data_IF_025377816594
#
_entry.id   IF_025377816594
#
_cell.length_a   1.000
_cell.length_b   1.000
_cell.length_c   1.000
_cell.angle_alpha   90.00
_cell.angle_beta   90.00
_cell.angle_gamma   90.00
#
_symmetry.space_group_name_H-M   'P 1'
#
loop_
_entity.id
_entity.type
_entity.pdbx_description
1 polymer ?
#
# COMPACT_ATOMS: atom_id res chain seq x y z
N UNK A 1 33.09 0.36 -10.32
CA UNK A 1 33.83 0.94 -9.29
C UNK A 1 32.99 1.03 -7.95
N UNK A 2 33.42 0.11 -6.53
CA UNK A 2 32.33 -0.10 -5.78
C UNK A 2 31.80 1.12 -5.25
N UNK A 3 32.17 2.63 -5.21
CA UNK A 3 32.16 4.07 -4.92
C UNK A 3 30.66 3.95 -5.33
N UNK A 4 30.58 4.15 -6.44
CA UNK A 4 29.47 4.54 -7.76
C UNK A 4 28.34 3.95 -7.44
N UNK A 5 28.21 1.70 -7.38
CA UNK A 5 26.75 1.62 -6.71
C UNK A 5 26.78 2.11 -4.71
N UNK A 6 27.58 2.65 -4.11
CA UNK A 6 27.33 2.39 -3.06
C UNK A 6 26.52 3.65 -3.38
N UNK A 7 27.01 4.69 -3.68
CA UNK A 7 26.28 6.08 -4.06
C UNK A 7 24.90 5.93 -4.26
N UNK A 8 24.45 5.18 -5.12
CA UNK A 8 22.82 4.99 -5.71
C UNK A 8 22.10 4.32 -5.31
N UNK A 9 22.92 3.84 -4.10
CA UNK A 9 21.51 3.18 -2.98
C UNK A 9 21.18 3.86 -2.62
N UNK A 10 21.43 5.31 -1.99
CA UNK A 10 20.88 6.25 -0.93
C UNK A 10 20.47 7.29 -1.90
N UNK A 11 20.33 7.40 -3.42
CA UNK A 11 19.38 8.39 -3.36
C UNK A 11 18.09 8.10 -3.85
N UNK A 12 17.18 8.86 -3.27
CA UNK A 12 15.51 8.33 -4.16
C UNK A 12 15.94 8.84 -5.18
N UNK A 13 15.85 8.04 -6.18
CA UNK A 13 15.84 7.67 -7.40
C UNK A 13 14.60 8.36 -7.95
N UNK A 14 13.07 8.45 -7.63
CA UNK A 14 12.27 9.09 -8.24
C UNK A 14 12.50 10.75 -8.13
N UNK A 15 13.10 11.11 -6.66
CA UNK A 15 13.02 12.33 -6.59
C UNK A 15 14.41 12.98 -7.40
N UNK A 16 15.29 12.09 -7.66
CA UNK A 16 16.48 12.31 -8.16
C UNK A 16 16.02 13.10 -10.27
N UNK A 17 15.28 11.87 -10.36
CA UNK A 17 14.63 11.38 -12.23
C UNK A 17 14.17 12.92 -12.22
N UNK A 18 12.72 13.16 -11.23
CA UNK A 18 12.18 14.38 -11.31
C UNK A 18 12.66 15.86 -11.13
N UNK A 19 13.75 15.60 -10.39
CA UNK A 19 14.40 16.85 -10.46
C UNK A 19 15.54 17.45 -11.42
N UNK A 20 15.98 16.71 -12.01
CA UNK A 20 16.70 16.51 -13.02
C UNK A 20 15.64 16.80 -14.65
N UNK A 21 14.98 16.45 -14.72
CA UNK A 21 13.31 16.04 -15.42
C UNK A 21 12.99 17.86 -15.35
N UNK A 22 12.88 18.10 -14.08
CA UNK A 22 11.74 19.39 -14.31
C UNK A 22 13.18 20.73 -14.45
N UNK A 23 14.17 20.63 -13.84
CA UNK A 23 15.40 20.98 -14.32
C UNK A 23 15.71 21.41 -15.77
N UNK A 24 15.50 20.09 -16.69
CA UNK A 24 15.95 20.36 -17.78
C UNK A 24 14.71 20.66 -19.20
N UNK A 25 13.37 20.29 -18.25
CA UNK A 25 12.29 21.21 -19.22
C UNK A 25 12.39 22.70 -18.63
N UNK A 26 12.65 23.05 -17.90
CA UNK A 26 12.39 24.84 -17.38
C UNK A 26 13.26 25.33 -18.09
N UNK A 27 14.55 24.85 -18.38
CA UNK A 27 16.20 25.06 -19.28
C UNK A 27 15.17 25.05 -20.66
N UNK A 28 14.51 24.36 -21.27
CA UNK A 28 13.94 23.90 -22.70
C UNK A 28 14.65 23.21 -23.41
N UNK A 29 15.38 22.08 -22.69
CA UNK A 29 16.56 21.40 -23.59
C UNK A 29 16.07 19.97 -23.73
N UNK A 30 14.95 19.51 -22.32
CA UNK A 30 14.40 18.48 -21.89
C UNK A 30 14.41 17.17 -23.56
N UNK A 31 13.68 17.80 -24.55
CA UNK A 31 13.29 16.97 -25.48
C UNK A 31 14.85 16.66 -26.23
N UNK A 32 15.92 17.27 -26.10
CA UNK A 32 17.16 16.52 -26.57
C UNK A 32 17.83 15.72 -25.85
N UNK A 33 17.44 15.52 -24.87
CA UNK A 33 18.06 14.44 -23.50
C UNK A 33 17.30 13.78 -23.36
N UNK A 34 17.93 12.01 -23.16
CA UNK A 34 17.49 10.64 -22.60
C UNK A 34 17.87 10.86 -20.98
N UNK A 35 16.65 10.17 -20.44
CA UNK A 35 17.21 10.22 -18.93
C UNK A 35 17.15 8.49 -18.72
N UNK A 36 18.50 8.04 -18.20
CA UNK A 36 18.46 6.76 -18.17
C UNK A 36 18.53 6.71 -16.52
N UNK A 37 17.79 5.73 -15.96
CA UNK A 37 17.57 5.61 -14.74
C UNK A 37 18.60 4.10 -13.98
N UNK A 38 19.18 3.79 -13.80
CA UNK A 38 19.69 2.52 -13.14
C UNK A 38 19.58 2.78 -11.37
N UNK A 39 18.86 2.14 -11.08
CA UNK A 39 18.13 2.38 -9.74
C UNK A 39 18.46 0.56 -9.04
N UNK A 40 18.50 0.67 -7.59
CA UNK A 40 18.12 -0.72 -6.52
C UNK A 40 17.09 -0.88 -6.08
N UNK A 41 15.87 0.51 -5.91
CA UNK A 41 14.80 0.46 -5.40
C UNK A 41 13.69 0.13 -6.59
N UNK A 42 14.29 -0.17 -7.38
CA UNK A 42 13.14 -0.23 -8.87
C UNK A 42 12.92 -1.98 -8.75
N UNK A 43 12.20 -2.36 -7.71
CA UNK A 43 11.58 -3.71 -7.66
C UNK A 43 10.42 -4.37 -8.45
N UNK A 44 9.25 -3.39 -8.35
CA UNK A 44 8.11 -3.60 -8.77
C UNK A 44 7.53 -2.89 -9.97
N UNK A 45 6.59 -2.79 -10.62
CA UNK A 45 6.20 -2.61 -11.49
C UNK A 45 5.67 -1.05 -11.11
N UNK A 46 5.04 -0.51 -9.67
CA UNK A 46 4.36 0.38 -9.40
C UNK A 46 5.64 1.68 -9.05
N UNK A 47 6.76 0.91 -8.96
CA UNK A 47 7.66 2.00 -9.26
C UNK A 47 8.58 2.26 -10.39
N UNK A 48 8.58 1.35 -11.41
CA UNK A 48 8.68 1.57 -13.13
C UNK A 48 7.59 3.27 -13.28
N UNK A 49 6.41 2.32 -13.06
CA UNK A 49 5.30 3.52 -13.46
C UNK A 49 5.61 4.66 -12.86
N UNK A 50 6.13 5.24 -11.39
CA UNK A 50 6.68 6.59 -11.21
C UNK A 50 7.57 6.60 -11.79
N UNK A 51 8.71 5.95 -12.10
CA UNK A 51 9.80 6.65 -12.40
C UNK A 51 9.84 6.98 -13.90
N UNK A 52 8.80 6.18 -15.14
CA UNK A 52 8.75 6.76 -16.23
C UNK A 52 7.57 7.84 -16.56
N UNK A 53 6.81 7.87 -15.07
CA UNK A 53 5.61 9.35 -15.14
C UNK A 53 6.26 10.21 -14.79
N UNK A 54 7.71 10.21 -14.07
CA UNK A 54 8.57 11.33 -13.82
C UNK A 54 9.37 11.74 -14.61
N UNK A 55 9.82 10.91 -15.83
CA UNK A 55 10.16 11.55 -16.94
C UNK A 55 11.50 10.69 -17.48
N UNK A 56 11.71 9.04 -16.45
CA UNK A 56 12.57 8.16 -16.78
C UNK A 56 12.40 7.71 -18.70
N UNK A 57 13.34 7.55 -19.62
CA UNK A 57 13.47 7.02 -20.45
C UNK A 57 13.46 5.81 -20.76
N UNK A 58 14.86 5.09 -19.64
CA UNK A 58 15.01 4.11 -19.58
C UNK A 58 14.75 3.60 -18.34
N UNK A 59 14.88 2.37 -17.50
CA UNK A 59 14.93 1.77 -15.86
C UNK A 59 15.89 1.07 -16.05
N UNK A 60 17.15 0.67 -15.41
CA UNK A 60 18.21 -0.80 -15.32
C UNK A 60 17.35 -1.09 -13.89
N UNK A 61 17.09 -2.30 -13.41
CA UNK A 61 16.50 -2.15 -11.92
C UNK A 61 17.44 -3.63 -11.96
N UNK A 62 19.36 -2.79 -11.58
CA UNK A 62 20.24 -3.82 -11.40
C UNK A 62 19.89 -4.77 -10.14
N UNK A 63 19.24 -4.39 -9.12
CA UNK A 63 19.11 -5.09 -7.76
C UNK A 63 17.97 -6.27 -8.17
N UNK A 64 16.79 -5.70 -8.88
CA UNK A 64 15.56 -7.12 -8.84
C UNK A 64 17.13 -8.06 -9.84
N UNK A 65 17.37 -7.90 -11.02
CA UNK A 65 18.38 -9.04 -11.99
C UNK A 65 19.45 -9.42 -10.85
N UNK A 66 20.09 -8.70 -10.14
CA UNK A 66 20.76 -9.63 -9.20
C UNK A 66 20.08 -10.70 -8.05
N UNK A 67 18.75 -10.34 -7.22
CA UNK A 67 18.09 -11.14 -6.55
C UNK A 67 17.45 -11.81 -7.80
N UNK A 68 17.25 -12.12 -8.83
CA UNK A 68 16.84 -12.94 -9.49
C UNK A 68 17.82 -13.92 -10.04
N UNK A 69 19.30 -13.31 -10.13
CA UNK A 69 20.67 -14.28 -10.44
C UNK A 69 20.60 -15.53 -8.78
N UNK A 70 20.79 -14.80 -7.82
CA UNK A 70 21.01 -15.32 -6.54
C UNK A 70 20.10 -16.81 -6.23
N UNK A 71 18.85 -15.99 -6.96
CA UNK A 71 17.51 -17.42 -6.52
C UNK A 71 18.01 -18.05 -7.92
N UNK A 72 18.29 -17.87 -8.69
CA UNK A 72 18.89 -18.91 -9.53
C UNK A 72 19.80 -19.79 -9.34
N UNK A 73 20.78 -19.03 -9.01
CA UNK A 73 22.32 -19.75 -8.50
C UNK A 73 21.35 -20.86 -7.54
N UNK A 74 20.52 -20.46 -6.40
CA UNK A 74 19.94 -21.56 -5.36
C UNK A 74 19.23 -22.31 -5.85
N UNK A 75 19.29 -22.38 -7.12
CA UNK A 75 18.80 -23.39 -7.73
C UNK A 75 16.77 -23.49 -7.12
N UNK A 76 16.46 -22.47 -6.57
CA UNK A 76 14.75 -21.98 -6.72
C UNK A 76 13.83 -21.90 -8.09
N UNK A 77 14.83 -21.64 -8.86
CA UNK A 77 13.83 -21.95 -10.65
C UNK A 77 14.68 -22.84 -11.16
N UNK A 78 14.37 -23.78 -10.95
CA UNK A 78 14.82 -25.05 -11.27
C UNK A 78 14.59 -25.81 -13.14
N UNK A 79 13.40 -24.99 -13.59
CA UNK A 79 13.28 -25.33 -14.86
C UNK A 79 13.22 -24.55 -15.47
N UNK A 80 13.59 -23.12 -15.67
CA UNK A 80 14.06 -21.74 -16.12
C UNK A 80 16.13 -21.48 -16.33
N UNK A 81 16.00 -21.34 -17.42
CA UNK A 81 16.77 -20.68 -17.36
C UNK A 81 17.31 -18.98 -16.77
N UNK A 82 18.92 -18.67 -16.37
CA UNK A 82 18.64 -17.40 -16.02
C UNK A 82 17.91 -16.30 -16.82
N UNK A 83 18.76 -16.43 -18.13
CA UNK A 83 17.75 -15.12 -19.08
C UNK A 83 16.39 -15.57 -18.74
N UNK A 84 15.58 -16.82 -19.25
CA UNK A 84 14.43 -16.96 -19.04
C UNK A 84 13.76 -16.05 -17.84
N UNK A 85 14.12 -16.28 -16.64
CA UNK A 85 13.93 -15.76 -15.19
C UNK A 85 13.59 -14.32 -15.32
N UNK A 86 15.23 -13.34 -15.69
CA UNK A 86 14.76 -11.74 -16.69
C UNK A 86 13.80 -11.88 -17.35
N UNK A 87 13.37 -12.08 -18.56
CA UNK A 87 12.49 -12.28 -19.56
C UNK A 87 11.22 -12.16 -18.71
N UNK A 88 10.95 -12.97 -18.26
CA UNK A 88 9.80 -13.32 -16.91
C UNK A 88 9.92 -12.19 -16.37
N UNK A 89 10.57 -11.76 -15.87
CA UNK A 89 10.14 -10.85 -14.87
C UNK A 89 9.84 -9.17 -15.44
N UNK A 90 10.66 -8.88 -17.01
CA UNK A 90 10.62 -8.00 -17.92
C UNK A 90 8.74 -8.17 -18.07
N UNK A 91 8.70 -9.19 -18.67
CA UNK A 91 7.08 -9.02 -19.21
C UNK A 91 6.05 -9.30 -18.58
N UNK A 92 6.42 -9.25 -16.96
CA UNK A 92 5.57 -8.92 -15.61
C UNK A 92 5.32 -7.59 -15.86
N UNK A 93 6.37 -6.57 -15.58
CA UNK A 93 6.47 -5.05 -15.19
C UNK A 93 5.98 -4.60 -16.47
N UNK A 94 6.13 -4.98 -17.97
CA UNK A 94 5.52 -4.23 -19.22
C UNK A 94 4.24 -4.44 -18.80
N UNK A 95 3.87 -5.80 -18.42
CA UNK A 95 1.96 -6.62 -18.71
C UNK A 95 1.18 -5.44 -17.58
N UNK A 96 2.16 -5.09 -16.21
CA UNK A 96 1.68 -4.37 -15.39
C UNK A 96 1.62 -2.82 -15.53
N UNK A 97 2.38 -2.09 -16.48
CA UNK A 97 2.52 -1.02 -16.93
C UNK A 97 1.46 -0.41 -18.23
N UNK A 98 1.40 -1.78 -19.11
CA UNK A 98 0.00 -1.56 -19.88
C UNK A 98 -1.47 -1.94 -19.18
N UNK A 99 -1.33 -2.10 -18.13
CA UNK A 99 -2.43 -2.13 -17.14
C UNK A 99 -2.69 -1.01 -16.24
N UNK A 100 -1.91 -0.51 -16.03
CA UNK A 100 -1.69 0.90 -15.50
C UNK A 100 -2.08 2.21 -16.72
N UNK A 101 -1.70 1.79 -17.78
CA UNK A 101 -1.80 3.27 -18.96
C UNK A 101 -3.11 2.86 -19.42
N UNK A 102 -3.53 1.30 -19.51
CA UNK A 102 -4.91 1.15 -19.87
C UNK A 102 -5.90 2.04 -18.69
N UNK A 103 -5.73 1.76 -17.22
CA UNK A 103 -6.58 2.39 -16.48
C UNK A 103 -6.74 4.03 -16.64
N UNK A 104 -5.73 4.67 -17.50
CA UNK A 104 -5.72 6.15 -17.35
C UNK A 104 -6.15 6.23 -18.57
N UNK A 105 -6.34 5.13 -19.68
CA UNK A 105 -7.29 5.48 -21.43
C UNK A 105 -5.23 6.53 -21.58
N UNK A 106 -4.27 6.22 -21.69
CA UNK A 106 -3.35 6.30 -22.45
C UNK A 106 -2.43 5.07 -23.03
N UNK A 107 -2.64 5.20 -24.63
CA UNK A 107 -2.29 4.25 -25.42
C UNK A 107 -1.01 4.18 -25.59
N UNK A 108 0.11 5.02 -25.73
CA UNK A 108 1.08 5.49 -25.81
C UNK A 108 2.05 5.38 -24.63
N UNK A 109 3.61 4.88 -24.10
CA UNK A 109 4.22 5.12 -23.46
C UNK A 109 4.84 6.48 -23.57
N UNK A 110 4.75 7.39 -24.67
CA UNK A 110 5.47 8.90 -25.24
C UNK A 110 4.36 9.70 -24.18
N UNK A 111 3.08 9.76 -24.02
CA UNK A 111 2.38 10.32 -23.66
C UNK A 111 2.16 10.47 -22.14
N UNK A 112 2.33 8.92 -21.35
CA UNK A 112 2.67 8.79 -20.44
C UNK A 112 3.66 8.91 -19.44
N UNK A 113 4.76 8.81 -20.30
CA UNK A 113 6.52 9.67 -19.82
C UNK A 113 6.13 11.21 -19.38
N UNK A 114 6.62 11.58 -18.23
CA UNK A 114 6.87 13.02 -17.64
C UNK A 114 5.26 13.54 -17.45
N UNK A 115 4.50 12.63 -17.76
CA UNK A 115 2.79 13.11 -17.72
C UNK A 115 2.53 13.37 -15.84
N UNK A 116 3.04 12.96 -15.05
CA UNK A 116 3.33 12.69 -13.67
C UNK A 116 1.97 12.91 -13.42
N UNK A 117 1.21 11.46 -13.76
CA UNK A 117 -0.57 11.56 -13.57
C UNK A 117 -0.73 10.58 -12.28
N UNK A 118 0.01 11.10 -11.20
CA UNK A 118 -0.21 10.59 -9.99
C UNK A 118 -0.10 11.84 -8.97
N UNK A 119 -0.35 11.16 -7.43
CA UNK A 119 -0.54 12.48 -6.69
C UNK A 119 0.33 12.19 -5.63
N UNK A 120 0.99 13.30 -5.11
CA UNK A 120 1.76 13.11 -3.77
C UNK A 120 0.81 12.88 -2.36
N UNK A 121 1.28 12.00 -1.31
CA UNK A 121 0.43 11.97 -0.12
C UNK A 121 2.26 11.94 0.73
N UNK A 122 1.56 12.60 1.91
CA UNK A 122 2.87 13.16 2.59
C UNK A 122 3.98 13.60 2.38
N UNK A 123 4.11 14.05 1.40
CA UNK A 123 5.42 14.77 0.83
C UNK A 123 4.84 16.73 0.75
N UNK A 124 6.20 17.26 1.26
CA UNK A 124 6.07 18.99 1.70
C UNK A 124 5.61 19.45 0.39
N UNK A 125 4.17 20.27 0.11
CA UNK A 125 3.96 20.89 -1.10
C UNK A 125 4.84 21.85 -1.42
N UNK A 126 5.96 22.37 -0.86
CA UNK A 126 7.63 23.23 -1.45
C UNK A 126 8.31 22.24 -2.12
N UNK A 127 8.43 20.97 -1.70
CA UNK A 127 9.09 19.97 -2.31
C UNK A 127 8.36 19.74 -4.05
N UNK A 128 6.95 19.43 -3.85
CA UNK A 128 6.12 18.77 -4.53
C UNK A 128 6.18 19.53 -5.68
N UNK A 129 6.29 21.48 -5.64
CA UNK A 129 6.39 22.69 -6.46
C UNK A 129 7.27 22.34 -7.53
N UNK A 130 8.44 21.95 -6.59
CA UNK A 130 9.83 22.39 -6.51
C UNK A 130 10.03 21.24 -8.08
N UNK A 131 10.20 19.52 -7.76
CA UNK A 131 10.62 18.99 -7.94
C UNK A 131 9.77 17.86 -9.07
N UNK A 132 8.46 17.89 -8.66
CA UNK A 132 7.25 17.38 -9.18
C UNK A 132 6.60 18.55 -9.87
N UNK A 133 6.86 19.00 -11.07
CA UNK A 133 5.94 19.74 -12.16
C UNK A 133 4.56 19.60 -12.38
N UNK A 134 3.29 20.12 -11.81
CA UNK A 134 2.07 19.63 -12.00
C UNK A 134 1.57 18.34 -11.24
N UNK A 135 2.33 17.75 -10.50
CA UNK A 135 1.86 16.82 -9.21
C UNK A 135 0.88 17.74 -7.74
N UNK A 136 0.01 17.35 -7.49
CA UNK A 136 -0.84 17.73 -6.14
C UNK A 136 -0.37 17.06 -5.43
N UNK A 137 -0.03 18.11 -3.90
CA UNK A 137 0.35 17.29 -2.85
C UNK A 137 -1.01 18.02 -1.98
N UNK A 138 -2.34 17.06 -1.67
CA UNK A 138 -3.47 17.68 -0.71
C UNK A 138 -3.08 16.82 0.64
N UNK A 139 -2.02 16.19 0.86
CA UNK A 139 -1.90 16.15 2.16
C UNK A 139 -0.57 16.29 2.44
N UNK A 140 0.39 17.78 2.55
CA UNK A 140 1.61 17.84 3.25
C UNK A 140 1.83 17.01 3.86
N UNK A 141 3.62 16.55 4.34
CA UNK A 141 4.34 15.92 4.98
C UNK A 141 5.96 16.76 4.64
N UNK A 142 6.52 15.18 4.79
CA UNK A 142 8.52 15.38 5.32
C UNK A 142 8.47 15.99 3.66
N UNK A 143 9.52 17.38 3.77
CA UNK A 143 10.56 17.68 2.68
C UNK A 143 11.41 17.01 2.47
N UNK A 144 12.59 17.52 2.55
CA UNK A 144 14.18 17.15 1.81
C UNK A 144 14.64 16.60 2.79
N UNK A 145 14.62 17.69 4.28
CA UNK A 145 15.52 16.94 5.36
C UNK A 145 14.78 15.99 5.93
N UNK A 146 13.51 15.74 5.95
CA UNK A 146 13.06 14.33 6.65
C UNK A 146 13.49 13.49 5.57
N UNK A 147 13.59 13.38 4.39
CA UNK A 147 13.88 12.78 3.41
C UNK A 147 15.60 12.10 3.29
N UNK A 148 16.28 12.86 3.82
CA UNK A 148 17.69 13.42 4.27
C UNK A 148 17.62 12.46 5.32
N UNK A 149 16.96 12.73 6.94
CA UNK A 149 17.03 11.51 7.46
C UNK A 149 16.51 9.82 7.23
N UNK A 150 15.48 9.79 7.19
CA UNK A 150 15.19 8.57 6.71
C UNK A 150 16.51 7.80 5.98
N UNK A 151 17.09 8.33 4.95
CA UNK A 151 18.08 8.03 3.74
C UNK A 151 19.60 7.56 4.99
N UNK A 152 19.57 8.54 5.78
CA UNK A 152 20.87 8.55 6.98
C UNK A 152 20.49 7.19 8.20
N UNK A 153 19.52 7.36 8.32
CA UNK A 153 18.93 6.12 9.25
C UNK A 153 18.82 4.61 8.39
N UNK A 154 18.38 4.42 7.32
CA UNK A 154 18.74 2.94 6.26
C UNK A 154 19.85 2.96 6.34
N UNK A 155 20.99 3.99 5.99
CA UNK A 155 22.43 3.90 6.28
C UNK A 155 22.85 3.33 7.23
N UNK A 156 22.80 3.82 8.36
CA UNK A 156 22.89 3.64 9.40
C UNK A 156 22.85 2.17 10.00
N UNK A 157 21.73 1.56 9.82
CA UNK A 157 20.65 0.40 9.73
C UNK A 157 21.60 -0.52 8.82
N UNK A 158 21.90 -0.24 7.97
CA UNK A 158 22.14 -1.45 6.89
C UNK A 158 24.23 -1.51 7.27
N UNK A 159 25.06 -0.93 7.75
CA UNK A 159 26.24 -0.61 8.05
C UNK A 159 26.81 -0.41 9.43
N UNK A 160 25.60 -0.29 10.60
CA UNK A 160 26.43 -0.44 12.09
C UNK A 160 25.96 -1.79 12.44
N UNK A 161 25.25 -2.28 12.05
CA UNK A 161 24.70 -3.37 12.70
C UNK A 161 25.08 -5.04 12.34
N UNK A 162 25.13 -5.09 13.52
CA UNK A 162 25.71 -7.42 12.95
C UNK A 162 24.07 -7.56 12.70
N UNK A 163 23.77 -7.21 11.67
CA UNK A 163 22.35 -7.83 10.86
C UNK A 163 22.69 -9.03 9.83
N UNK A 164 22.96 -9.93 10.85
CA UNK A 164 22.83 -11.59 10.17
C UNK A 164 21.71 -12.03 9.52
N UNK A 165 20.17 -11.42 9.82
CA UNK A 165 18.86 -11.91 9.65
C UNK A 165 18.20 -10.30 9.34
N UNK A 166 17.71 -10.70 8.11
CA UNK A 166 16.83 -9.72 7.52
C UNK A 166 15.49 -9.72 8.58
N UNK A 167 14.66 -8.38 8.83
CA UNK A 167 13.83 -7.99 9.31
C UNK A 167 12.53 -9.10 8.99
N UNK A 168 11.66 -9.59 9.91
CA UNK A 168 10.41 -10.44 9.26
C UNK A 168 9.70 -9.71 8.74
N UNK A 169 9.47 -8.27 8.32
CA UNK A 169 8.64 -8.03 7.76
C UNK A 169 7.22 -7.65 8.28
N UNK A 170 5.85 -7.67 7.53
CA UNK A 170 4.61 -8.24 8.28
C UNK A 170 4.13 -7.18 7.66
N UNK A 171 4.04 -5.71 6.76
CA UNK A 171 3.06 -4.88 6.35
C UNK A 171 2.57 -5.18 5.42
N UNK A 172 2.68 -6.39 4.60
CA UNK A 172 1.45 -6.52 3.80
C UNK A 172 0.58 -8.02 4.51
N UNK A 173 1.35 -8.41 5.63
CA UNK A 173 0.84 -9.57 5.92
C UNK A 173 1.18 -9.74 7.26
N UNK A 174 0.25 -10.21 8.27
CA UNK A 174 0.86 -10.57 9.75
C UNK A 174 1.29 -11.23 10.15
N UNK A 175 3.04 -10.95 10.40
CA UNK A 175 3.89 -11.89 10.65
C UNK A 175 4.29 -11.41 12.62
N UNK A 176 4.14 -12.66 13.42
CA UNK A 176 4.75 -12.25 14.72
C UNK A 176 6.22 -11.73 14.87
N UNK A 177 5.97 -10.94 16.25
CA UNK A 177 6.63 -10.26 16.31
C UNK A 177 7.38 -9.04 15.88
N UNK A 178 6.55 -8.60 14.42
CA UNK A 178 6.97 -7.26 13.80
C UNK A 178 6.03 -6.45 13.70
N UNK A 179 5.39 -5.87 12.86
CA UNK A 179 3.81 -4.88 12.53
C UNK A 179 2.98 -5.11 13.39
N UNK A 180 2.21 -4.59 13.84
CA UNK A 180 1.34 -4.36 14.77
C UNK A 180 -0.49 -4.54 13.31
N UNK A 181 -1.10 -5.41 13.63
CA UNK A 181 -2.31 -5.29 12.92
C UNK A 181 -3.42 -5.31 12.96
N UNK A 182 -4.42 -4.49 12.82
CA UNK A 182 -5.42 -4.48 13.81
C UNK A 182 -6.31 -6.09 13.47
N UNK A 183 -6.17 -6.63 12.96
CA UNK A 183 -6.53 -7.96 12.91
C UNK A 183 -5.49 -9.10 13.09
N UNK A 184 -4.91 -9.31 14.04
CA UNK A 184 -3.95 -10.32 14.40
C UNK A 184 -4.52 -11.73 14.58
N UNK A 185 -3.66 -12.45 14.42
CA UNK A 185 -4.10 -14.34 14.62
C UNK A 185 -4.63 -14.55 15.72
N UNK A 186 -4.48 -13.61 17.05
CA UNK A 186 -4.97 -13.75 18.58
C UNK A 186 -5.94 -13.25 18.54
N UNK A 187 -6.74 -12.03 18.18
CA UNK A 187 -7.76 -11.66 18.17
C UNK A 187 -8.93 -12.45 16.94
N UNK A 188 -8.28 -13.25 16.20
CA UNK A 188 -9.07 -13.47 15.59
C UNK A 188 -9.70 -15.40 15.85
N UNK A 189 -8.60 -15.90 16.56
CA UNK A 189 -8.97 -16.67 17.43
C UNK A 189 -9.34 -16.62 18.61
N UNK A 190 -9.64 -15.39 19.29
CA UNK A 190 -10.67 -15.25 20.58
C UNK A 190 -12.07 -15.02 20.10
N UNK A 191 -11.87 -14.42 18.93
CA UNK A 191 -13.19 -14.08 18.45
C UNK A 191 -14.07 -15.41 18.01
N UNK A 192 -13.35 -15.80 17.04
CA UNK A 192 -13.75 -17.37 16.43
C UNK A 192 -14.36 -18.10 17.93
N UNK A 193 -13.43 -18.28 18.88
CA UNK A 193 -13.80 -18.98 20.11
C UNK A 193 -14.85 -19.13 20.56
N UNK A 194 -15.34 -17.30 20.91
CA UNK A 194 -16.53 -16.83 21.45
C UNK A 194 -17.80 -16.74 20.60
N UNK A 195 -17.74 -17.20 18.89
CA UNK A 195 -18.84 -17.54 18.27
C UNK A 195 -19.46 -18.56 18.34
N UNK A 196 -17.61 -19.76 18.11
CA UNK A 196 -18.05 -21.40 18.07
C UNK A 196 -18.77 -21.56 19.54
N UNK A 197 -18.16 -21.31 20.61
CA UNK A 197 -18.69 -21.88 21.69
C UNK A 197 -20.08 -21.12 22.02
N UNK A 198 -20.42 -19.90 21.75
CA UNK A 198 -21.48 -19.40 22.09
C UNK A 198 -21.30 -18.51 23.44
N UNK A 199 -20.26 -17.91 23.79
CA UNK A 199 -19.41 -16.78 24.86
C UNK A 199 -19.29 -16.34 25.42
N UNK A 200 -20.19 -15.44 25.83
CA UNK A 200 -20.18 -14.04 26.07
C UNK A 200 -19.00 -13.85 26.99
N UNK A 201 -18.00 -14.44 27.50
CA UNK A 201 -16.87 -14.01 27.97
C UNK A 201 -15.58 -14.03 27.74
N UNK A 202 -15.86 -15.18 26.33
CA UNK A 202 -14.63 -15.06 25.27
C UNK A 202 -14.86 -14.01 24.69
N UNK A 203 -16.00 -13.34 24.03
CA UNK A 203 -16.24 -12.46 23.71
C UNK A 203 -15.63 -11.14 24.14
N UNK A 204 -15.98 -11.20 26.00
CA UNK A 204 -15.59 -9.84 26.85
C UNK A 204 -14.03 -10.05 27.12
N UNK A 205 -13.00 -10.86 26.76
CA UNK A 205 -11.58 -11.37 26.67
C UNK A 205 -10.89 -10.71 25.08
N UNK A 206 -12.22 -11.19 24.13
CA UNK A 206 -11.56 -10.34 22.88
C UNK A 206 -11.69 -8.68 22.90
N UNK A 207 -13.47 -8.19 23.36
CA UNK A 207 -12.94 -6.60 22.89
C UNK A 207 -11.70 -6.04 24.03
N UNK A 208 -11.81 -6.77 25.28
CA UNK A 208 -10.79 -5.96 26.11
C UNK A 208 -9.16 -5.97 25.58
N UNK A 209 -8.58 -7.31 24.99
CA UNK A 209 -7.73 -7.43 24.61
C UNK A 209 -7.66 -6.22 23.02
N UNK A 210 -8.65 -6.11 22.46
CA UNK A 210 -8.53 -5.48 21.40
C UNK A 210 -8.46 -3.67 21.70
N UNK A 211 -8.80 -3.59 22.82
CA UNK A 211 -8.50 -2.02 23.67
C UNK A 211 -7.24 -1.68 23.98
N UNK A 212 -6.34 -2.67 24.20
CA UNK A 212 -4.81 -2.44 24.79
C UNK A 212 -3.94 -2.41 23.61
N UNK A 213 -4.36 -2.58 22.20
CA UNK A 213 -3.69 -2.78 21.35
C UNK A 213 -2.87 -1.08 21.18
N UNK A 214 -1.37 -0.89 20.68
CA UNK A 214 -1.16 0.53 19.65
C UNK A 214 -2.47 1.12 18.72
N UNK A 215 -2.67 2.25 19.11
CA UNK A 215 -3.17 2.30 17.84
C UNK A 215 -3.30 2.44 16.45
N UNK A 216 -3.87 2.00 15.64
CA UNK A 216 -3.79 1.76 14.22
C UNK A 216 -4.33 2.43 13.12
N UNK A 217 -5.46 2.83 13.84
CA UNK A 217 -6.73 4.10 12.97
C UNK A 217 -6.54 4.97 13.33
N UNK A 218 -7.18 6.16 13.08
CA UNK A 218 -7.05 7.40 13.56
C UNK A 218 -8.60 7.50 14.94
N UNK A 219 -9.34 6.60 14.34
CA UNK A 219 -10.52 5.95 15.46
C UNK A 219 -9.55 5.71 16.65
N UNK A 220 -8.74 4.99 16.63
CA UNK A 220 -8.23 4.51 18.08
C UNK A 220 -7.63 5.24 18.87
N UNK A 221 -7.88 6.33 18.94
CA UNK A 221 -7.02 8.00 19.32
C UNK A 221 -8.37 8.83 19.80
N UNK A 222 -9.52 8.23 19.54
CA UNK A 222 -10.32 9.32 19.92
C UNK A 222 -11.35 8.17 21.37
N UNK A 223 -11.82 8.71 21.84
CA UNK A 223 -12.95 8.80 22.85
C UNK A 223 -14.13 9.39 22.55
N UNK A 224 -15.39 8.53 23.36
CA UNK A 224 -16.29 9.27 23.51
C UNK A 224 -16.41 10.43 24.69
N UNK A 225 -17.10 11.67 24.16
CA UNK A 225 -17.15 12.50 24.82
C UNK A 225 -18.11 12.64 26.20
N UNK A 226 -17.16 11.86 27.77
CA UNK A 226 -18.04 12.00 28.81
C UNK A 226 -19.16 13.25 29.42
N UNK A 227 -18.87 13.90 28.95
CA UNK A 227 -19.48 15.38 29.56
C UNK A 227 -21.07 15.85 29.31
N UNK A 228 -21.63 15.05 28.84
CA UNK A 228 -22.98 15.12 28.80
C UNK A 228 -23.71 14.25 30.07
N UNK A 229 -24.77 15.14 30.51
CA UNK A 229 -25.63 14.24 31.27
C UNK A 229 -26.25 12.84 30.96
N UNK A 230 -26.32 11.86 31.96
CA UNK A 230 -26.98 10.90 31.69
C UNK A 230 -28.89 11.03 31.11
N UNK A 231 -29.24 10.28 30.29
CA UNK A 231 -30.15 10.48 29.84
C UNK A 231 -31.00 9.11 30.60
N UNK A 232 -32.86 8.97 30.49
CA UNK A 232 -33.41 8.31 30.65
C UNK A 232 -33.79 7.17 29.72
N UNK A 233 -33.57 6.05 29.73
CA UNK A 233 -34.36 5.15 28.68
C UNK A 233 -35.00 4.87 27.77
N UNK A 234 -35.99 5.47 28.26
CA UNK A 234 -37.15 5.98 27.77
C UNK A 234 -36.73 7.64 26.50
N UNK A 235 -35.98 8.08 26.98
CA UNK A 235 -35.72 9.15 25.86
C UNK A 235 -34.63 8.51 24.53
N UNK A 236 -33.76 7.29 25.15
CA UNK A 236 -33.30 7.06 24.10
C UNK A 236 -33.76 6.15 22.96
N UNK A 237 -33.45 6.37 21.74
CA UNK A 237 -34.13 5.67 20.05
C UNK A 237 -33.84 3.91 20.70
N UNK A 238 -34.59 3.49 20.25
CA UNK A 238 -34.69 1.81 19.87
C UNK A 238 -33.01 1.34 19.80
N UNK A 239 -33.07 0.32 19.86
CA UNK A 239 -32.25 -1.02 19.03
C UNK A 239 -32.59 -1.29 17.88
N UNK A 240 -34.07 -1.22 17.54
CA UNK A 240 -34.20 -1.41 15.96
C UNK A 240 -34.06 -0.09 15.06
N UNK A 241 -34.14 0.65 15.81
CA UNK A 241 -34.19 2.29 14.96
C UNK A 241 -32.24 2.58 14.66
N UNK A 242 -31.42 2.59 15.84
CA UNK A 242 -30.09 2.48 15.57
C UNK A 242 -29.95 1.70 14.74
N UNK A 243 -30.14 0.25 14.80
CA UNK A 243 -29.50 -1.02 13.65
C UNK A 243 -29.93 -0.45 12.44
N UNK A 244 -30.79 0.35 12.06
CA UNK A 244 -31.50 0.56 10.68
C UNK A 244 -30.58 1.71 9.89
N UNK A 245 -29.92 2.25 10.64
CA UNK A 245 -28.31 2.80 10.09
C UNK A 245 -27.16 2.56 9.86
N UNK A 246 -26.99 1.34 10.37
CA UNK A 246 -26.13 0.32 10.03
C UNK A 246 -26.26 -0.84 8.89
N UNK A 247 -25.31 -1.01 8.07
CA UNK A 247 -25.20 -2.24 6.84
C UNK A 247 -24.34 -2.49 6.65
N UNK A 248 -23.91 -3.87 5.89
CA UNK A 248 -22.69 -4.76 5.41
C UNK A 248 -22.58 -4.02 4.31
N UNK A 249 -21.24 -4.45 4.10
CA UNK A 249 -20.97 -3.62 2.74
C UNK A 249 -21.07 -4.94 1.75
N UNK A 250 -21.20 -4.11 -0.26
CA UNK A 250 -21.81 -5.34 -0.87
C UNK A 250 -20.84 -6.33 -1.07
N UNK A 251 -21.65 -7.73 -1.17
CA UNK A 251 -21.33 -8.52 -1.32
C UNK A 251 -21.64 -9.37 -2.48
N UNK A 252 -20.78 -9.63 -3.91
CA UNK A 252 -21.36 -10.38 -5.00
C UNK A 252 -21.55 -12.02 -4.79
N UNK A 253 -22.04 -12.59 -5.45
CA UNK A 253 -22.62 -14.26 -5.20
C UNK A 253 -21.09 -14.56 -5.76
N UNK A 254 -20.81 -13.85 -6.70
CA UNK A 254 -19.31 -14.43 -7.74
C UNK A 254 -18.13 -14.14 -6.90
N UNK A 255 -18.03 -13.81 -5.31
CA UNK A 255 -16.60 -13.60 -4.75
C UNK A 255 -16.74 -14.36 -3.30
N UNK A 256 -18.35 -14.98 -3.36
CA UNK A 256 -18.57 -15.50 -1.67
C UNK A 256 -19.49 -16.93 -2.45
N UNK A 257 -18.97 -17.84 -1.74
CA UNK A 257 -19.92 -18.77 -2.39
C UNK A 257 -21.50 -18.89 -1.78
N UNK A 258 -22.29 -19.70 -2.56
CA UNK A 258 -23.83 -19.42 -2.19
C UNK A 258 -24.61 -19.74 -0.76
N UNK A 259 -23.89 -20.80 0.03
CA UNK A 259 -23.69 -20.78 1.64
C UNK A 259 -23.58 -19.60 2.53
N UNK A 260 -22.51 -19.40 2.25
CA UNK A 260 -21.81 -17.70 2.81
C UNK A 260 -22.78 -16.58 2.52
N UNK A 261 -23.08 -16.34 1.18
CA UNK A 261 -24.15 -15.26 1.16
C UNK A 261 -25.08 -15.36 2.21
N UNK A 262 -25.80 -16.87 1.76
CA UNK A 262 -27.08 -16.81 2.08
C UNK A 262 -27.10 -16.42 3.74
N UNK A 263 -25.94 -17.28 4.48
CA UNK A 263 -25.80 -17.15 6.04
C UNK A 263 -25.91 -15.81 6.08
N UNK A 264 -25.03 -14.73 5.55
CA UNK A 264 -24.63 -13.58 5.74
C UNK A 264 -26.56 -12.52 5.76
N UNK A 265 -27.21 -13.14 4.60
CA UNK A 265 -28.46 -12.34 4.15
C UNK A 265 -28.97 -12.92 5.38
N UNK A 266 -29.15 -14.12 5.56
CA UNK A 266 -30.36 -14.25 6.89
C UNK A 266 -30.04 -13.54 8.01
N UNK A 267 -29.10 -13.47 8.60
CA UNK A 267 -28.11 -12.54 10.01
C UNK A 267 -28.56 -11.10 10.11
N UNK A 268 -28.36 -10.89 8.17
CA UNK A 268 -28.88 -9.13 8.02
C UNK A 268 -30.36 -9.07 8.39
N UNK A 269 -30.71 -9.87 7.69
CA UNK A 269 -32.47 -9.65 7.73
C UNK A 269 -32.85 -10.28 9.62
N UNK A 270 -32.21 -10.97 10.10
CA UNK A 270 -32.96 -11.26 11.62
C UNK A 270 -32.50 -10.18 12.30
N UNK A 271 -31.20 -9.54 12.59
CA UNK A 271 -30.83 -8.32 13.43
C UNK A 271 -31.21 -6.83 12.94
N UNK A 272 -32.20 -7.35 11.32
CA UNK A 272 -32.65 -6.07 10.94
C UNK A 272 -31.82 -4.89 10.73
N UNK A 273 -30.34 -5.22 9.79
CA UNK A 273 -29.40 -4.71 9.52
C UNK A 273 -30.04 -4.03 8.11
N UNK A 274 -28.96 -2.96 7.41
CA UNK A 274 -29.43 -3.09 5.83
C UNK A 274 -28.59 -3.60 4.86
N UNK A 275 -29.33 -4.44 4.46
CA UNK A 275 -28.59 -5.51 3.54
C UNK A 275 -28.81 -4.91 2.03
N UNK A 276 -27.54 -3.98 1.61
CA UNK A 276 -27.79 -3.61 0.16
C UNK A 276 -26.39 -4.05 -0.72
N UNK A 277 -26.97 -4.81 -1.72
CA UNK A 277 -25.83 -4.65 -2.56
C UNK A 277 -26.13 -3.63 -3.93
N UNK A 278 -25.52 -2.46 -3.86
CA UNK A 278 -25.47 -1.39 -4.82
C UNK A 278 -25.23 -2.02 -6.09
N UNK A 279 -25.51 -3.20 -6.55
CA UNK A 279 -24.59 -3.37 -8.11
C UNK A 279 -25.66 -3.26 -8.77
N UNK A 280 -25.49 -2.87 -9.97
CA UNK A 280 -26.20 -2.53 -10.89
C UNK A 280 -26.58 -3.50 -11.23
N UNK A 281 -25.99 -5.02 -11.60
CA UNK A 281 -27.10 -6.21 -11.83
C UNK A 281 -27.85 -6.75 -10.92
N UNK A 282 -28.15 -5.86 -10.16
CA UNK A 282 -29.04 -6.50 -9.31
C UNK A 282 -30.33 -5.43 -9.09
N UNK A 283 -30.34 -4.58 -10.17
CA UNK A 283 -31.29 -3.67 -9.83
C UNK A 283 -32.46 -4.35 -11.18
N UNK A 284 -32.77 -4.98 -11.86
CA UNK A 284 -33.57 -5.49 -12.75
C UNK A 284 -34.52 -6.90 -12.37
#
# INVERSE_FOLDING_TARGET
NPSSAASDVYKRQILATAAVHSFLTRKGIRSFVSLHVQSAECLDTHYFAVLVGVGATTVNPYLAQECIRERHEKGLFKDFSYEECVQRYKKAVDQGLLKIMAKLGISVVSAYRGGFNFEAVGLSRSMVNEYFLGVQSRISGIGLNGIEHKIKELHEYAFTGDVQTLPIGGIYRYRHGEEVHAYDGKLIHLLQTAVTQNSYDMYKIYSNSHKKFSPINIRDLLEFKSSQKSVDLNEIESITSIRKRFGSGSMSHGSLSKEAHETLAIAMNRICLLYTSPSPRDSD
#
